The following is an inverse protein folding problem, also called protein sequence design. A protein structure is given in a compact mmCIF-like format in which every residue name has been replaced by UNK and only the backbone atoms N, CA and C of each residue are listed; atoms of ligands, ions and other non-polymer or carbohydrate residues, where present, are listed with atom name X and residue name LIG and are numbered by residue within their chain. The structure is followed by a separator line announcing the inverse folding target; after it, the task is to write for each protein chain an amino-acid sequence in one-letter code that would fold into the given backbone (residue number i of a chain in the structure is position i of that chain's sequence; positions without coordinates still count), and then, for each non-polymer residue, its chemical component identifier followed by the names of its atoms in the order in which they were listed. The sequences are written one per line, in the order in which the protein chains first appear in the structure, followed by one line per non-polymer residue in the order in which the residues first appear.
data_IF_662749314719
#
_entry.id   IF_662749314719
#
_cell.length_a   1.000
_cell.length_b   1.000
_cell.length_c   1.000
_cell.angle_alpha   90.00
_cell.angle_beta   90.00
_cell.angle_gamma   90.00
#
_symmetry.space_group_name_H-M   'P 1'
#
loop_
_entity.id
_entity.type
_entity.pdbx_description
1 polymer ?
#
# COMPACT_ATOMS: atom_id res chain seq x y z
N UNK A 1 -13.87 18.49 8.42
CA UNK A 1 -13.83 17.44 8.85
C UNK A 1 -12.01 17.43 8.94
N UNK A 2 -11.28 17.09 10.12
CA UNK A 2 -10.10 16.33 9.86
C UNK A 2 -10.02 15.31 10.35
N UNK A 3 -9.45 14.97 8.93
CA UNK A 3 -8.95 13.61 8.57
C UNK A 3 -7.38 13.13 9.30
N UNK A 4 -7.41 12.24 9.95
CA UNK A 4 -6.00 11.60 10.43
C UNK A 4 -4.99 10.80 9.39
N UNK A 5 -4.04 11.08 9.06
CA UNK A 5 -3.55 10.59 7.91
C UNK A 5 -2.46 9.75 8.20
N UNK A 6 -1.76 10.19 9.55
CA UNK A 6 -0.70 8.85 10.38
C UNK A 6 -0.73 9.43 11.94
N UNK A 7 -0.46 8.07 12.62
CA UNK A 7 -0.65 7.85 13.95
C UNK A 7 0.99 7.58 14.09
N UNK A 8 1.79 8.11 15.56
CA UNK A 8 2.47 7.81 15.97
C UNK A 8 2.61 7.10 17.62
N UNK A 9 2.86 6.43 18.26
CA UNK A 9 3.44 6.27 19.59
C UNK A 9 4.19 6.79 19.75
N UNK A 10 5.05 7.74 20.90
CA UNK A 10 6.12 8.14 21.10
C UNK A 10 7.08 6.95 21.96
N UNK A 11 6.51 6.18 22.55
CA UNK A 11 7.16 5.30 22.93
C UNK A 11 7.42 3.99 22.47
N UNK A 12 6.49 4.09 21.34
CA UNK A 12 6.75 2.21 20.60
C UNK A 12 7.06 2.95 19.06
N UNK A 13 8.24 3.01 18.68
CA UNK A 13 8.84 3.16 17.56
C UNK A 13 8.02 1.93 16.53
N UNK A 14 7.74 0.77 16.65
CA UNK A 14 7.12 -0.21 15.73
C UNK A 14 5.70 -0.23 15.92
N UNK A 15 5.12 0.66 16.67
CA UNK A 15 3.63 0.62 16.64
C UNK A 15 3.47 0.97 15.28
N UNK A 16 1.94 0.43 14.95
CA UNK A 16 1.29 0.61 13.85
C UNK A 16 -0.21 1.11 14.23
N UNK A 17 -0.39 2.04 15.02
CA UNK A 17 -1.60 2.69 15.80
C UNK A 17 -2.93 2.50 14.72
N UNK A 18 -3.06 3.03 13.58
CA UNK A 18 -4.07 2.94 12.52
C UNK A 18 -4.07 1.36 12.22
N UNK A 19 -5.18 0.68 12.18
CA UNK A 19 -5.57 -0.19 11.91
C UNK A 19 -5.12 -1.22 10.12
N UNK A 20 -5.43 -0.47 9.48
CA UNK A 20 -5.15 -0.40 8.08
C UNK A 20 -3.53 -1.04 7.61
N UNK A 21 -3.25 -0.19 8.14
CA UNK A 21 -1.52 -0.42 8.05
C UNK A 21 -0.69 -1.62 8.59
N UNK A 22 -1.59 -2.24 10.02
CA UNK A 22 -1.38 -3.88 10.14
C UNK A 22 -1.76 -4.57 9.06
N UNK A 23 -2.90 -4.58 8.78
CA UNK A 23 -3.69 -5.46 7.30
C UNK A 23 -2.30 -5.45 5.98
N UNK A 24 -2.06 -3.80 6.26
CA UNK A 24 -0.62 -4.16 4.92
C UNK A 24 0.52 -5.19 5.11
N UNK A 25 0.71 -5.40 6.18
CA UNK A 25 1.49 -6.75 6.37
C UNK A 25 1.39 -7.35 6.21
N UNK A 26 0.15 -7.85 5.44
CA UNK A 26 -0.03 -8.92 4.79
C UNK A 26 1.08 -9.47 3.24
N UNK A 27 1.57 -8.44 3.03
CA UNK A 27 3.00 -8.59 1.92
C UNK A 27 3.71 -9.20 2.49
N UNK A 28 4.52 -9.35 4.02
CA UNK A 28 5.04 -10.19 4.52
C UNK A 28 5.15 -11.64 4.42
N UNK A 29 3.59 -11.67 4.27
CA UNK A 29 3.19 -13.40 4.52
C UNK A 29 3.04 -14.01 2.91
N UNK A 30 2.91 -13.16 1.94
CA UNK A 30 2.19 -13.27 0.01
C UNK A 30 3.80 -13.25 -0.12
N UNK A 31 4.43 -12.01 -0.51
CA UNK A 31 5.91 -12.82 -0.69
C UNK A 31 6.67 -13.83 -0.83
N UNK A 32 7.21 -13.88 -2.18
CA UNK A 32 8.35 -15.24 -2.10
C UNK A 32 9.58 -14.53 -1.55
N UNK A 33 9.85 -13.62 -0.94
CA UNK A 33 11.08 -13.38 -0.98
C UNK A 33 10.75 -11.92 -0.43
N UNK A 34 11.67 -11.49 0.48
CA UNK A 34 11.52 -10.41 1.48
C UNK A 34 13.13 -9.21 1.02
N UNK A 35 13.59 -9.01 0.11
CA UNK A 35 14.79 -8.74 -0.05
C UNK A 35 14.63 -6.90 -0.59
N UNK A 36 14.03 -6.41 -1.14
CA UNK A 36 13.57 -5.31 -1.66
C UNK A 36 12.09 -5.48 -1.75
N UNK A 37 11.43 -3.81 -1.22
CA UNK A 37 10.15 -3.34 -1.26
C UNK A 37 10.09 -1.88 -1.28
N UNK A 38 9.32 -1.64 -1.54
CA UNK A 38 8.76 0.17 -1.96
C UNK A 38 7.43 0.25 -1.31
N UNK A 39 7.30 1.65 -1.20
CA UNK A 39 6.08 2.18 -0.86
C UNK A 39 5.58 3.87 -1.48
N UNK A 40 4.60 3.97 -2.14
CA UNK A 40 4.59 5.00 -3.12
C UNK A 40 3.25 5.65 -1.96
N UNK A 41 3.35 6.97 -1.24
CA UNK A 41 2.91 7.43 -0.25
C UNK A 41 3.88 7.29 1.52
N UNK A 42 4.53 8.55 1.50
CA UNK A 42 5.27 7.95 2.91
C UNK A 42 4.25 8.28 4.38
N UNK A 43 3.63 9.50 4.31
CA UNK A 43 3.08 10.23 5.22
C UNK A 43 3.87 10.22 6.52
N UNK A 44 3.34 9.82 7.24
CA UNK A 44 4.22 9.71 8.66
C UNK A 44 5.39 8.64 8.28
N UNK A 45 5.19 7.96 7.45
CA UNK A 45 6.60 6.84 7.58
C UNK A 45 6.33 5.43 8.31
N UNK A 46 5.33 5.57 8.88
CA UNK A 46 5.09 4.44 9.68
C UNK A 46 4.98 2.67 9.45
N UNK A 47 4.39 2.70 8.09
CA UNK A 47 4.29 0.85 7.47
C UNK A 47 5.54 0.82 7.09
N UNK A 48 6.16 1.79 6.37
CA UNK A 48 7.44 1.84 5.73
C UNK A 48 8.45 1.70 6.40
N UNK A 49 8.53 2.19 7.21
CA UNK A 49 9.38 1.92 9.31
C UNK A 49 9.74 0.94 9.64
N UNK A 50 8.06 0.10 9.95
CA UNK A 50 7.88 -1.47 10.12
C UNK A 50 8.23 -2.56 9.44
N UNK A 51 8.49 -2.30 8.10
CA UNK A 51 8.53 -3.42 7.41
C UNK A 51 10.36 -3.63 7.16
N UNK A 52 10.81 -2.30 7.01
CA UNK A 52 11.97 -2.21 7.15
C UNK A 52 13.16 -2.58 8.49
N UNK A 53 12.12 -2.37 9.63
CA UNK A 53 13.01 -2.73 10.68
C UNK A 53 12.52 -4.00 11.30
N UNK A 54 11.44 -4.28 10.96
CA UNK A 54 11.24 -5.90 11.47
C UNK A 54 11.15 -7.23 10.40
N UNK A 55 12.26 -6.55 8.84
CA UNK A 55 12.91 -7.90 8.31
C UNK A 55 14.47 -6.54 8.14
N UNK A 56 15.29 -8.15 8.65
CA UNK A 56 16.54 -7.97 8.73
C UNK A 56 17.29 -7.78 7.27
N UNK A 57 17.48 -6.72 6.56
CA UNK A 57 18.19 -6.83 5.26
C UNK A 57 16.92 -6.69 4.39
N UNK A 58 16.55 -6.37 4.81
CA UNK A 58 15.41 -5.48 3.46
C UNK A 58 15.52 -4.04 3.19
N UNK A 59 15.70 -4.22 2.32
CA UNK A 59 15.57 -2.92 1.18
C UNK A 59 14.25 -2.13 1.15
N UNK A 60 14.44 -1.05 1.45
CA UNK A 60 13.28 -0.17 1.42
C UNK A 60 13.59 1.13 0.96
N UNK A 61 12.37 1.47 0.10
CA UNK A 61 12.41 2.77 -0.88
C UNK A 61 10.81 3.38 -0.60
N UNK A 62 10.37 4.38 0.40
CA UNK A 62 9.68 4.94 0.47
C UNK A 62 9.48 5.97 -0.77
N UNK A 63 8.59 6.50 -1.32
CA UNK A 63 8.41 7.41 -2.32
C UNK A 63 7.11 8.74 -2.17
N UNK A 64 7.66 9.54 -1.55
CA UNK A 64 6.31 11.05 -1.44
C UNK A 64 6.83 12.18 -1.98
N UNK A 65 5.64 12.54 -2.54
CA UNK A 65 5.95 13.78 -3.70
C UNK A 65 6.18 15.18 -2.80
N UNK A 66 5.23 15.31 -1.40
CA UNK A 66 5.27 16.30 -0.61
C UNK A 66 6.92 16.92 0.31
N UNK A 67 7.93 16.71 -0.29
CA UNK A 67 9.23 17.02 0.50
C UNK A 67 8.39 17.29 1.79
N UNK A 68 7.85 18.73 2.53
CA UNK A 68 7.39 18.79 3.82
C UNK A 68 7.12 18.02 4.42
N UNK A 69 6.05 16.62 3.94
CA UNK A 69 5.85 15.29 4.48
C UNK A 69 6.70 14.86 4.73
N UNK A 70 7.62 14.65 3.89
CA UNK A 70 9.04 13.98 4.45
C UNK A 70 10.00 14.67 5.49
N UNK A 71 10.25 16.09 5.28
CA UNK A 71 10.53 16.78 6.83
C UNK A 71 9.54 16.73 8.34
N UNK A 72 8.29 16.44 8.32
CA UNK A 72 7.65 16.22 9.04
C UNK A 72 7.61 14.61 10.02
N UNK A 73 7.73 13.83 8.62
CA UNK A 73 8.49 12.18 9.22
C UNK A 73 9.34 12.30 9.60
N UNK A 74 10.51 12.72 9.46
CA UNK A 74 11.63 12.76 9.92
C UNK A 74 11.31 13.59 11.66
N UNK A 75 11.14 14.55 11.72
CA UNK A 75 10.74 15.54 12.56
C UNK A 75 10.21 15.13 14.05
N UNK A 76 8.85 14.80 12.99
CA UNK A 76 7.71 13.96 14.54
C UNK A 76 7.76 12.51 14.44
N UNK A 77 8.25 11.95 13.46
CA UNK A 77 7.99 10.04 13.19
C UNK A 77 8.91 9.73 13.61
N UNK A 78 10.57 9.94 13.44
CA UNK A 78 11.48 9.59 13.41
C UNK A 78 11.86 8.64 12.01
N UNK A 79 11.25 8.96 10.89
CA UNK A 79 11.40 8.42 9.96
C UNK A 79 12.69 8.99 9.06
N UNK A 80 13.80 8.52 8.75
CA UNK A 80 14.57 9.34 8.41
C UNK A 80 15.45 8.30 7.30
N UNK A 81 16.40 9.03 6.46
CA UNK A 81 17.05 7.69 5.39
C UNK A 81 18.28 7.40 5.98
N UNK A 82 18.36 5.64 6.25
CA UNK A 82 19.25 5.15 7.26
C UNK A 82 19.56 3.99 5.98
N UNK A 83 21.04 3.26 6.32
CA UNK A 83 21.72 2.30 5.61
C UNK A 83 20.26 0.69 5.43
N UNK A 84 20.06 0.79 4.07
CA UNK A 84 19.03 0.02 3.74
C UNK A 84 17.09 0.55 3.93
N UNK A 85 17.12 1.56 3.62
CA UNK A 85 15.91 2.58 4.08
C UNK A 85 16.14 4.26 3.29
N UNK A 86 15.60 4.07 1.99
CA UNK A 86 15.76 5.43 0.84
C UNK A 86 14.52 6.29 1.28
N UNK A 87 14.15 7.56 1.10
CA UNK A 87 13.04 8.25 0.52
C UNK A 87 13.48 9.26 -0.65
N UNK A 88 12.82 8.57 -1.67
CA UNK A 88 12.52 9.96 -3.07
C UNK A 88 11.69 10.62 -2.89
N UNK A 89 11.92 12.01 -3.25
CA UNK A 89 10.67 13.17 -3.12
C UNK A 89 10.40 13.12 -4.86
N UNK A 90 9.48 12.46 -5.43
CA UNK A 90 9.12 12.34 -6.20
C UNK A 90 7.81 11.78 -6.60
N UNK A 91 6.57 12.00 -7.69
CA UNK A 91 5.72 11.42 -7.86
C UNK A 91 5.93 10.06 -7.65
N UNK A 92 5.19 9.00 -7.07
CA UNK A 92 4.96 7.99 -7.53
C UNK A 92 5.29 7.20 -8.75
N UNK A 93 4.16 7.39 -9.09
CA UNK A 93 4.01 6.94 -10.59
C UNK A 93 4.98 7.64 -11.62
N UNK A 94 5.44 8.55 -11.77
CA UNK A 94 6.73 9.06 -11.98
C UNK A 94 8.05 8.17 -11.65
N UNK A 95 8.27 8.41 -10.31
CA UNK A 95 9.72 7.44 -9.85
C UNK A 95 9.36 5.78 -10.58
N UNK A 96 8.14 5.41 -10.49
CA UNK A 96 8.03 4.24 -11.02
C UNK A 96 8.47 3.67 -12.35
N UNK A 97 7.76 4.77 -13.15
CA UNK A 97 8.42 4.62 -14.53
C UNK A 97 9.90 4.68 -15.02
N UNK A 98 10.60 5.51 -13.98
CA UNK A 98 11.91 5.59 -13.81
C UNK A 98 12.84 4.99 -13.02
N UNK A 99 12.44 4.23 -12.94
CA UNK A 99 12.91 3.03 -11.77
C UNK A 99 13.60 2.05 -12.63
N UNK A 100 14.75 0.98 -12.79
CA UNK A 100 14.74 0.01 -13.47
C UNK A 100 14.69 -1.08 -12.33
N UNK A 101 14.70 -1.11 -10.96
CA UNK A 101 14.31 -1.88 -9.64
C UNK A 101 12.77 -2.77 -9.91
N UNK A 102 13.20 -3.94 -8.88
CA UNK A 102 12.23 -4.73 -9.32
C UNK A 102 12.01 -4.87 -7.61
N UNK A 103 10.73 -5.14 -6.88
CA UNK A 103 10.40 -5.69 -5.74
C UNK A 103 9.54 -7.00 -5.33
N UNK A 104 10.10 -7.12 -4.52
CA UNK A 104 9.21 -8.59 -3.72
C UNK A 104 8.17 -7.98 -3.26
N UNK A 105 7.63 -7.12 -2.45
CA UNK A 105 7.15 -6.32 -2.10
C UNK A 105 6.58 -4.49 -2.80
N UNK A 106 5.42 -4.39 -3.29
CA UNK A 106 5.28 -2.64 -3.31
C UNK A 106 4.00 -2.30 -2.42
N UNK A 107 3.89 -1.15 -2.07
CA UNK A 107 2.99 -1.16 -1.23
C UNK A 107 2.23 0.51 -1.61
N UNK A 108 1.52 0.57 -1.88
CA UNK A 108 0.79 1.86 -2.60
C UNK A 108 -0.19 2.21 -1.39
N UNK A 109 -0.09 3.30 -0.75
CA UNK A 109 -0.86 4.32 0.50
C UNK A 109 -0.87 5.79 0.23
N UNK A 110 -0.74 6.07 -1.08
CA UNK A 110 -1.27 7.34 -1.29
C UNK A 110 -2.13 8.23 -1.40
N UNK A 111 -2.39 9.20 -0.90
CA UNK A 111 -3.32 10.02 -0.38
C UNK A 111 -3.43 11.55 -0.71
N UNK A 112 -4.57 12.22 -0.88
CA UNK A 112 -4.93 13.52 -0.83
C UNK A 112 -5.96 14.25 -0.06
N UNK A 113 -6.28 13.96 1.19
CA UNK A 113 -7.54 13.80 1.79
C UNK A 113 -8.44 12.24 1.92
N UNK A 114 -9.21 12.43 1.59
CA UNK A 114 -9.99 11.10 1.59
C UNK A 114 -9.66 10.11 0.02
N UNK A 115 -8.70 10.79 -0.88
CA UNK A 115 -9.06 10.49 -1.77
C UNK A 115 -7.63 9.97 -2.52
N UNK A 116 -7.36 8.78 -3.15
CA UNK A 116 -6.17 8.39 -4.07
C UNK A 116 -6.06 9.01 -5.47
N UNK A 117 -4.90 9.92 -5.54
CA UNK A 117 -4.95 10.55 -6.33
C UNK A 117 -4.98 9.53 -8.11
N UNK A 118 -5.94 10.06 -8.77
CA UNK A 118 -6.63 9.11 -9.84
C UNK A 118 -5.51 8.59 -10.77
N UNK A 119 -4.30 9.21 -11.20
CA UNK A 119 -3.42 8.70 -11.60
C UNK A 119 -2.59 7.46 -11.01
N UNK A 120 -2.87 7.29 -9.95
CA UNK A 120 -2.16 6.18 -9.36
C UNK A 120 -3.45 5.11 -8.72
N UNK A 121 -4.90 5.18 -9.80
CA UNK A 121 -5.84 4.12 -9.76
C UNK A 121 -6.38 3.96 -11.46
N UNK A 122 -4.95 3.77 -12.27
CA UNK A 122 -5.78 3.53 -13.47
C UNK A 122 -4.91 2.59 -14.02
N UNK A 123 -5.71 1.72 -15.39
CA UNK A 123 -4.80 0.34 -15.64
C UNK A 123 -3.29 0.67 -15.85
N UNK A 124 -3.04 1.90 -16.43
CA UNK A 124 -1.49 2.16 -17.01
C UNK A 124 -0.72 2.10 -15.74
N UNK A 125 -1.52 2.63 -14.70
CA UNK A 125 -0.65 2.65 -13.27
C UNK A 125 -0.42 1.44 -12.59
N UNK A 126 -1.44 0.19 -12.61
CA UNK A 126 -1.33 -0.86 -11.81
C UNK A 126 -0.53 -2.08 -13.24
N UNK A 127 -0.67 -1.81 -14.48
CA UNK A 127 0.55 -2.66 -15.63
C UNK A 127 1.86 -2.11 -14.87
N UNK A 128 2.22 -0.78 -14.86
CA UNK A 128 3.52 -0.48 -14.09
C UNK A 128 3.64 -0.91 -13.06
N UNK A 129 2.87 -1.38 -11.64
CA UNK A 129 3.14 -1.45 -10.82
C UNK A 129 3.55 -3.40 -10.68
N UNK A 130 2.60 -3.62 -12.03
CA UNK A 130 2.74 -5.31 -11.79
C UNK A 130 3.95 -5.34 -12.85
N UNK A 131 4.79 -4.41 -13.68
CA UNK A 131 6.29 -4.88 -14.34
C UNK A 131 7.28 -4.61 -13.42
N UNK A 132 7.10 -4.07 -12.04
CA UNK A 132 8.06 -3.54 -11.08
C UNK A 132 7.74 -4.47 -10.21
N UNK A 133 7.05 -5.35 -10.35
CA UNK A 133 7.42 -6.63 -9.56
C UNK A 133 8.20 -7.91 -9.59
N UNK A 134 8.94 -8.39 -8.85
CA UNK A 134 9.78 -9.70 -9.19
C UNK A 134 9.13 -10.77 -9.45
N UNK A 135 9.23 -12.04 -9.57
CA UNK A 135 8.44 -13.18 -9.82
C UNK A 135 8.23 -13.67 -8.50
N UNK A 136 6.93 -13.11 -7.96
CA UNK A 136 6.58 -14.26 -7.01
C UNK A 136 6.29 -12.82 -6.02
N UNK A 137 6.65 -11.73 -6.55
CA UNK A 137 6.31 -10.00 -5.51
C UNK A 137 4.63 -10.17 -5.69
N UNK A 138 4.64 -8.84 -4.67
CA UNK A 138 3.15 -8.69 -4.88
C UNK A 138 3.56 -6.66 -4.39
N UNK A 139 1.70 -6.50 -5.00
CA UNK A 139 1.01 -5.31 -4.48
C UNK A 139 0.35 -5.44 -3.56
N UNK A 140 0.51 -4.23 -2.48
CA UNK A 140 -0.73 -4.18 -1.86
C UNK A 140 -1.09 -2.68 -1.78
N UNK A 141 -2.62 -2.13 -1.50
CA UNK A 141 -2.60 -0.70 -1.78
C UNK A 141 -3.88 -0.73 -0.39
N UNK A 142 -3.60 0.40 0.10
CA UNK A 142 -5.17 0.67 0.94
C UNK A 142 -5.62 1.68 -0.17
N UNK A 143 -7.23 0.89 0.09
CA UNK A 143 -8.50 1.95 -0.78
C UNK A 143 -9.62 2.24 0.32
N UNK A 144 -9.91 3.39 0.03
CA UNK A 144 -10.86 3.91 0.92
C UNK A 144 -12.29 3.10 0.01
N UNK A 145 -13.40 2.31 0.85
CA UNK A 145 -14.18 2.08 0.35
C UNK A 145 -16.07 2.75 0.32
N UNK A 146 -15.45 3.78 0.96
CA UNK A 146 -16.45 4.63 0.57
C UNK A 146 -16.71 5.51 -0.19
N UNK A 147 -15.86 6.12 -1.28
CA UNK A 147 -15.29 6.81 -2.47
C UNK A 147 -16.40 6.14 -3.41
N UNK A 148 -17.04 6.93 -4.52
CA UNK A 148 -17.18 6.46 -5.40
C UNK A 148 -16.16 5.82 -6.67
N UNK A 149 -14.87 5.80 -6.17
CA UNK A 149 -14.19 4.78 -7.29
C UNK A 149 -13.42 3.37 -6.38
N UNK A 150 -14.23 3.33 -5.88
CA UNK A 150 -13.89 1.92 -4.86
C UNK A 150 -14.29 0.63 -5.89
N UNK A 151 -14.94 0.39 -6.31
CA UNK A 151 -15.65 -0.56 -7.17
C UNK A 151 -14.70 -0.69 -8.73
N UNK A 152 -14.96 0.78 -9.40
CA UNK A 152 -13.60 1.12 -10.48
C UNK A 152 -12.28 0.47 -10.11
N UNK A 153 -11.91 0.89 -8.92
CA UNK A 153 -10.25 1.27 -8.29
C UNK A 153 -9.46 -1.22 -8.32
N UNK A 154 -11.08 -1.44 -7.61
CA UNK A 154 -11.21 -2.43 -7.54
C UNK A 154 -11.29 -3.55 -9.33
N UNK A 155 -12.09 -3.23 -9.75
CA UNK A 155 -12.06 -3.56 -11.29
C UNK A 155 -10.42 -3.46 -12.30
N UNK A 156 -10.01 -2.11 -11.81
CA UNK A 156 -8.74 -1.89 -12.43
C UNK A 156 -7.78 -2.84 -12.16
N UNK A 157 -7.52 -2.59 -10.75
CA UNK A 157 -6.66 -3.61 -9.81
C UNK A 157 -6.91 -5.12 -10.74
N UNK A 158 -8.00 -5.78 -11.01
CA UNK A 158 -8.19 -7.07 -11.66
C UNK A 158 -7.82 -7.30 -12.77
N UNK A 159 -8.05 -6.25 -13.39
CA UNK A 159 -7.76 -5.82 -15.09
C UNK A 159 -5.97 -6.13 -15.14
N UNK A 160 -5.40 -6.03 -14.13
CA UNK A 160 -3.12 -6.32 -14.25
C UNK A 160 -3.17 -7.03 -13.65
N UNK A 161 -3.99 -7.86 -12.78
CA UNK A 161 -3.61 -8.83 -11.46
C UNK A 161 -4.11 -9.98 -11.67
N UNK A 162 -3.95 -11.42 -11.68
CA UNK A 162 -4.23 -12.67 -11.73
C UNK A 162 -5.31 -13.64 -10.42
N UNK A 163 -4.54 -12.49 -9.20
CA UNK A 163 -5.13 -12.79 -8.33
C UNK A 163 -5.17 -11.21 -7.34
N UNK A 164 -6.07 -11.21 -6.77
CA UNK A 164 -6.94 -9.95 -5.54
C UNK A 164 -7.43 -10.60 -4.71
N UNK A 165 -6.81 -10.26 -3.21
CA UNK A 165 -7.18 -10.94 -1.94
C UNK A 165 -7.36 -9.58 -1.17
N UNK A 166 -8.78 -9.62 -0.61
CA UNK A 166 -9.40 -8.36 0.48
C UNK A 166 -8.80 -8.69 1.62
N UNK A 167 -7.77 -7.20 2.33
CA UNK A 167 -8.27 -7.62 4.37
C UNK A 167 -8.62 -6.36 4.29
N UNK A 168 -9.33 -6.48 5.83
CA UNK A 168 -10.30 -5.45 6.75
C UNK A 168 -9.10 -4.81 7.44
N UNK A 169 -9.52 -3.13 6.79
CA UNK A 169 -8.84 -2.26 7.59
C UNK A 169 -9.46 -1.31 8.59
N UNK A 170 -10.55 -1.86 9.21
CA UNK A 170 -11.84 -0.64 9.73
C UNK A 170 -11.85 0.61 9.19
N UNK A 171 -12.56 0.68 8.48
CA UNK A 171 -12.97 2.09 7.58
C UNK A 171 -12.35 1.68 6.10
N UNK A 172 -10.79 1.23 6.04
CA UNK A 172 -10.37 0.95 4.64
C UNK A 172 -10.52 -0.62 4.32
N UNK A 173 -9.77 -1.01 3.23
CA UNK A 173 -9.80 -2.31 2.50
C UNK A 173 -8.41 -1.89 2.01
N UNK A 174 -7.66 -3.26 2.47
CA UNK A 174 -6.09 -3.05 1.96
C UNK A 174 -6.46 -4.29 0.90
N UNK A 175 -5.87 -4.05 -0.08
CA UNK A 175 -6.27 -5.16 -1.42
C UNK A 175 -4.85 -5.29 -1.62
N UNK A 176 -4.86 -7.05 -1.74
CA UNK A 176 -3.16 -7.47 -2.16
C UNK A 176 -3.41 -8.39 -3.56
N UNK A 177 -2.55 -7.94 -3.95
CA UNK A 177 -2.70 -8.11 -5.46
C UNK A 177 -1.09 -8.97 -6.32
N UNK A 178 -1.16 -9.94 -7.23
CA UNK A 178 -0.28 -10.59 -7.32
C UNK A 178 -0.49 -11.83 -8.71
N UNK A 179 0.75 -12.24 -9.41
CA UNK A 179 0.20 -12.72 -10.59
C UNK A 179 1.24 -14.45 -10.40
N UNK A 180 1.03 -15.15 -11.00
CA UNK A 180 1.38 -16.75 -11.03
C UNK A 180 0.61 -17.30 -10.43
N UNK A 181 1.36 -18.63 -10.30
CA UNK A 181 0.86 -20.03 -9.55
C UNK A 181 -0.59 -19.30 -7.97
N UNK A 182 -1.54 -19.65 -8.15
CA UNK A 182 -2.48 -19.42 -6.76
C UNK A 182 -1.64 -19.52 -5.54
N UNK A 183 -2.04 -19.00 -4.69
CA UNK A 183 -0.93 -19.44 -3.13
C UNK A 183 -2.21 -19.71 -2.27
N UNK A 184 -2.09 -21.56 -1.97
CA UNK A 184 -3.44 -22.62 -1.56
C UNK A 184 -2.92 -21.50 0.35
N UNK A 185 -4.35 -21.89 0.95
CA UNK A 185 -4.21 -21.67 2.03
C UNK A 185 -2.88 -22.03 3.19
N UNK A 186 -2.82 -23.28 3.04
CA UNK A 186 -1.86 -24.03 3.71
C UNK A 186 -0.48 -23.90 3.32
N UNK A 187 0.18 -23.07 2.85
CA UNK A 187 1.48 -22.80 1.94
C UNK A 187 1.21 -21.21 2.79
N UNK A 188 0.29 -20.68 2.77
CA UNK A 188 0.03 -19.47 2.88
C UNK A 188 0.61 -19.06 4.47
N UNK A 189 -0.44 -20.03 5.19
CA UNK A 189 -0.16 -20.26 6.85
C UNK A 189 0.71 -20.93 7.39
N UNK A 190 1.75 -21.62 6.69
CA UNK A 190 2.50 -22.26 6.94
C UNK A 190 3.72 -20.96 7.03
N UNK A 191 3.94 -20.25 5.48
CA UNK A 191 4.90 -19.37 5.34
C UNK A 191 4.99 -18.22 6.67
N UNK A 192 3.64 -17.78 6.83
CA UNK A 192 3.31 -16.77 7.60
C UNK A 192 3.90 -17.43 9.46
N UNK A 193 3.76 -18.80 9.24
CA UNK A 193 4.09 -18.90 10.85
C UNK A 193 5.74 -19.12 10.80
N UNK A 194 6.10 -19.70 9.79
CA UNK A 194 7.75 -19.49 9.74
C UNK A 194 8.43 -18.39 9.92
N UNK A 195 7.93 -17.43 8.73
CA UNK A 195 8.69 -15.55 8.98
C UNK A 195 7.95 -15.26 10.60
N UNK A 196 6.94 -15.57 11.01
CA UNK A 196 6.69 -15.20 12.47
C UNK A 196 7.77 -15.65 13.50
N UNK A 197 8.28 -17.38 13.02
CA UNK A 197 9.05 -17.86 14.14
C UNK A 197 10.46 -16.82 14.01
N UNK A 198 11.03 -16.70 12.56
CA UNK A 198 12.13 -16.08 12.46
C UNK A 198 12.12 -14.86 12.38
N UNK A 199 11.02 -13.76 12.56
CA UNK A 199 11.79 -12.27 12.58
C UNK A 199 10.55 -11.62 13.97
N UNK A 200 9.99 -12.24 14.61
CA UNK A 200 9.44 -12.31 15.45
C UNK A 200 8.16 -11.37 15.67
N UNK A 201 7.42 -10.94 14.46
CA UNK A 201 6.30 -9.76 13.93
C UNK A 201 5.56 -8.80 15.19
N UNK A 202 5.47 -8.10 15.55
CA UNK A 202 4.44 -7.67 16.33
C UNK A 202 3.24 -8.05 16.08
N UNK A 203 2.68 -7.44 14.80
CA UNK A 203 1.62 -8.14 14.31
C UNK A 203 1.73 -9.65 13.50
N UNK A 204 0.99 -10.86 14.16
CA UNK A 204 1.27 -11.91 14.32
C UNK A 204 0.66 -11.74 12.39
N UNK A 205 1.44 -12.53 11.49
CA UNK A 205 0.81 -12.56 10.72
C UNK A 205 -0.11 -13.88 9.89
N UNK A 206 -0.16 -14.59 10.90
CA UNK A 206 -1.22 -15.48 10.87
C UNK A 206 -2.07 -15.36 11.05
N UNK A 207 -2.34 -13.92 12.35
CA UNK A 207 -4.01 -13.54 12.22
C UNK A 207 -3.85 -12.53 11.35
N UNK A 208 -2.98 -12.12 10.74
CA UNK A 208 -3.20 -11.29 9.93
C UNK A 208 -3.88 -11.37 8.96
N UNK A 209 -3.52 -12.82 8.10
CA UNK A 209 -4.17 -13.68 6.99
C UNK A 209 -5.49 -13.90 7.32
N UNK A 210 -6.25 -13.96 8.81
CA UNK A 210 -7.35 -14.25 9.36
C UNK A 210 -8.31 -12.71 8.85
N UNK A 211 -7.76 -12.15 8.88
CA UNK A 211 -8.45 -10.60 8.21
C UNK A 211 -8.57 -10.60 7.04
N UNK A 212 -8.41 -12.06 6.13
CA UNK A 212 -9.42 -12.04 5.07
C UNK A 212 -10.94 -12.26 4.55
N UNK A 213 -11.72 -11.06 3.84
CA UNK A 213 -12.50 -11.24 3.87
C UNK A 213 -12.97 -10.91 1.89
N UNK A 214 -14.79 -11.22 2.00
CA UNK A 214 -14.88 -11.05 0.82
C UNK A 214 -15.57 -9.48 0.74
N UNK A 215 -15.45 -8.20 0.19
CA UNK A 215 -15.95 -7.08 0.06
C UNK A 215 -17.33 -7.43 -1.15
N UNK A 216 -18.53 -6.68 -0.90
CA UNK A 216 -19.18 -6.19 -2.02
C UNK A 216 -18.71 -5.66 -2.89
N UNK A 217 -18.40 -5.90 -4.26
CA UNK A 217 -18.15 -5.26 -5.22
C UNK A 217 -19.28 -5.44 -6.47
N UNK A 218 -19.22 -3.87 -7.08
CA UNK A 218 -19.95 -4.15 -8.46
C UNK A 218 -18.91 -4.89 -9.41
N UNK A 219 -20.05 -5.94 -9.52
CA UNK A 219 -19.45 -6.91 -11.19
C UNK A 219 -19.27 -5.78 -12.62
N UNK A 220 -20.46 -4.68 -12.45
CA UNK A 220 -20.40 -4.08 -13.77
C UNK A 220 -19.48 -2.78 -13.79
N UNK A 221 -18.93 -2.73 -12.77
CA UNK A 221 -17.70 -1.33 -12.74
C UNK A 221 -16.69 -1.71 -13.65
N UNK A 222 -16.17 -0.86 -14.07
CA UNK A 222 -15.22 -0.93 -15.26
C UNK A 222 -14.04 -0.27 -15.00
N UNK A 223 -13.10 -0.70 -14.76
CA UNK A 223 -11.42 -0.75 -14.82
C UNK A 223 -11.42 1.06 -15.78
N UNK A 224 -10.88 1.46 -14.43
CA UNK A 224 -10.28 3.45 -14.92
C UNK A 224 -8.88 3.36 -15.62
N UNK A 225 -8.95 4.80 -16.63
CA UNK A 225 -7.89 4.47 -17.32
C UNK A 225 -7.47 5.96 -17.31
N UNK A 226 -6.56 6.23 -17.99
CA UNK A 226 -5.43 7.90 -18.18
C UNK A 226 -6.58 8.20 -19.10
N UNK A 227 -7.13 7.92 -19.66
CA UNK A 227 -7.99 8.70 -20.93
C UNK A 227 -9.58 9.25 -20.39
N UNK A 228 -9.64 8.79 -19.19
CA UNK A 228 -10.94 8.98 -18.56
C UNK A 228 -11.08 8.87 -17.30
N UNK A 229 -10.94 10.40 -16.57
CA UNK A 229 -11.14 10.84 -15.19
C UNK A 229 -12.96 10.80 -15.19
N UNK A 230 -13.30 10.40 -14.36
CA UNK A 230 -14.91 10.76 -13.77
C UNK A 230 -15.04 11.72 -13.27
N UNK A 231 -16.28 13.07 -14.22
CA UNK A 231 -16.14 14.22 -13.90
C UNK A 231 -16.44 14.07 -12.40
N UNK A 232 -17.17 14.02 -12.02
CA UNK A 232 -18.39 13.25 -10.56
C UNK A 232 -17.11 13.42 -9.99
N UNK A 233 -15.65 12.75 -9.91
CA UNK A 233 -14.76 12.86 -8.81
C UNK A 233 -13.81 13.84 -9.04
N UNK A 234 -13.60 14.24 -10.10
CA UNK A 234 -13.14 15.67 -10.20
C UNK A 234 -13.72 16.77 -9.08
N UNK A 235 -15.22 16.74 -9.61
CA UNK A 235 -15.81 17.96 -8.32
C UNK A 235 -15.99 17.64 -7.29
N UNK A 236 -16.11 16.08 -7.26
CA UNK A 236 -16.27 15.87 -4.84
C UNK A 236 -14.82 16.19 -4.40
N UNK A 237 -13.30 15.93 -5.33
CA UNK A 237 -12.15 16.93 -5.14
C UNK A 237 -11.87 18.39 -4.75
N UNK A 238 -12.35 19.37 -5.89
CA UNK A 238 -12.94 20.42 -5.93
C UNK A 238 -13.53 20.66 -4.39
N UNK A 239 -14.78 20.04 -4.31
CA UNK A 239 -15.65 20.56 -3.12
C UNK A 239 -15.05 20.43 -1.61
N UNK A 240 -13.85 19.11 -1.75
CA UNK A 240 -13.39 19.07 -0.61
C UNK A 240 -12.27 20.12 -0.32
N UNK A 241 -11.39 20.74 -1.43
CA UNK A 241 -10.64 21.40 -1.39
C UNK A 241 -11.13 22.87 -1.28
N UNK A 242 -12.55 23.62 -1.71
CA UNK A 242 -12.64 24.63 -0.83
C UNK A 242 -13.21 24.70 0.14
N UNK A 243 -13.63 23.28 0.85
CA UNK A 243 -14.22 23.50 2.46
C UNK A 243 -12.73 23.53 3.29
N UNK A 244 -11.57 23.27 2.78
CA UNK A 244 -10.08 23.49 3.36
C UNK A 244 -9.63 24.91 3.30
N UNK A 245 -10.22 26.25 2.58
CA UNK A 245 -9.96 27.42 2.35
C UNK A 245 -10.85 28.50 3.47
#
# INVERSE_FOLDING_TARGET
LRYTESIVDPNDPLALPVYYTQSMTAGLAYASRLDDAAIIGLGGGRTAWYHHKSVPGLAMTAVELDPEVVRLGERFFKVAPEPGFDIAVMDGRVWLSKTDRTFDILLVDAYRGPFVPFHLLTTEFYKLVAARLKPGGVAVQNVEPSTMLFDPAVATIRSAFEHVVFFEGRGNIVVLAYNGPEKDEATLTRQAAERQAEFGFRYDLTQILGRRFAPAVDAAAKPLTDDFAPVEYLKAIERHNEKRT
#
